data_IF_106161176043
#
_entry.id   IF_106161176043
#
_cell.length_a   1.000
_cell.length_b   1.000
_cell.length_c   1.000
_cell.angle_alpha   90.00
_cell.angle_beta   90.00
_cell.angle_gamma   90.00
#
_symmetry.space_group_name_H-M   'P 1'
#
loop_
_entity.id
_entity.type
_entity.pdbx_description
1 polymer ?
#
# COMPACT_ATOMS: atom_id res chain seq x y z
N UNK A 1 -34.47 -38.52 -20.41
CA UNK A 1 -34.31 -38.70 -22.17
C UNK A 1 -36.22 -38.61 -22.49
N UNK A 2 -37.02 -39.87 -22.39
CA UNK A 2 -37.92 -40.05 -22.48
C UNK A 2 -38.97 -38.84 -22.03
N UNK A 3 -39.10 -38.92 -21.06
CA UNK A 3 -40.17 -36.99 -20.68
C UNK A 3 -39.71 -36.24 -21.64
N UNK A 4 -38.67 -36.04 -22.32
CA UNK A 4 -38.34 -34.79 -22.52
C UNK A 4 -38.82 -34.75 -24.89
N UNK A 5 -38.43 -36.19 -25.03
CA UNK A 5 -39.09 -36.55 -26.44
C UNK A 5 -40.67 -36.40 -26.30
N UNK A 6 -41.13 -36.96 -25.27
CA UNK A 6 -42.95 -37.29 -25.22
C UNK A 6 -43.43 -35.54 -25.20
N UNK A 7 -42.78 -34.77 -24.36
CA UNK A 7 -43.16 -33.32 -24.50
C UNK A 7 -42.77 -32.53 -25.87
N UNK A 8 -41.44 -32.95 -26.53
CA UNK A 8 -41.08 -32.51 -28.14
C UNK A 8 -42.40 -33.44 -29.06
N UNK A 9 -42.86 -33.98 -29.21
CA UNK A 9 -43.77 -35.10 -30.01
C UNK A 9 -44.70 -34.51 -30.11
N UNK A 10 -45.66 -34.08 -28.33
CA UNK A 10 -46.52 -33.56 -27.80
C UNK A 10 -46.20 -32.06 -28.77
N UNK A 11 -45.73 -31.07 -28.82
CA UNK A 11 -45.66 -30.24 -28.95
C UNK A 11 -45.31 -29.92 -30.45
N UNK A 12 -44.42 -30.67 -30.97
CA UNK A 12 -44.82 -30.39 -32.95
C UNK A 12 -45.98 -31.24 -33.04
N UNK A 13 -46.85 -31.89 -32.56
CA UNK A 13 -48.14 -32.32 -33.05
C UNK A 13 -49.04 -31.13 -32.54
N UNK A 14 -48.87 -30.03 -31.74
CA UNK A 14 -49.64 -29.31 -31.39
C UNK A 14 -49.46 -28.00 -32.50
N UNK A 15 -48.38 -27.78 -32.88
CA UNK A 15 -47.31 -26.75 -33.91
C UNK A 15 -47.85 -27.14 -35.28
N UNK A 16 -47.64 -28.50 -35.44
CA UNK A 16 -47.89 -29.09 -37.08
C UNK A 16 -49.48 -29.36 -37.21
N UNK A 17 -50.25 -29.32 -36.05
CA UNK A 17 -51.59 -29.59 -36.59
C UNK A 17 -52.57 -31.20 -36.86
N UNK A 18 -52.75 -30.99 -38.19
CA UNK A 18 -53.72 -32.08 -39.24
C UNK A 18 -52.03 -32.24 -40.01
N UNK A 19 -51.47 -31.63 -40.12
CA UNK A 19 -49.97 -31.72 -41.04
C UNK A 19 -49.14 -32.91 -40.67
N UNK A 20 -48.50 -33.63 -40.99
CA UNK A 20 -47.57 -34.64 -40.57
C UNK A 20 -46.03 -33.84 -40.35
N UNK A 21 -45.70 -34.45 -38.58
CA UNK A 21 -44.70 -34.05 -38.19
C UNK A 21 -43.16 -34.24 -39.01
N UNK A 22 -42.69 -33.36 -39.78
CA UNK A 22 -41.40 -33.71 -40.32
C UNK A 22 -40.55 -34.73 -39.92
N UNK A 23 -39.69 -35.98 -40.62
CA UNK A 23 -38.97 -36.67 -39.40
C UNK A 23 -37.94 -35.80 -39.42
N UNK A 24 -37.27 -35.97 -38.12
CA UNK A 24 -35.99 -35.83 -37.62
C UNK A 24 -35.36 -36.59 -36.81
N UNK A 25 -34.14 -36.01 -36.27
CA UNK A 25 -32.95 -37.02 -36.39
C UNK A 25 -33.04 -37.15 -34.67
N UNK A 26 -33.41 -38.31 -33.71
CA UNK A 26 -33.81 -38.71 -32.55
C UNK A 26 -32.43 -38.42 -32.05
N UNK A 27 -31.70 -38.23 -31.21
CA UNK A 27 -30.35 -37.91 -30.72
C UNK A 27 -30.71 -36.82 -29.48
N UNK A 28 -29.61 -36.99 -28.40
CA UNK A 28 -29.76 -36.36 -27.62
C UNK A 28 -29.77 -34.80 -27.55
N UNK A 29 -28.87 -34.51 -28.39
CA UNK A 29 -28.35 -33.00 -28.62
C UNK A 29 -29.40 -32.47 -29.60
N UNK A 30 -30.39 -33.10 -30.32
CA UNK A 30 -31.93 -32.73 -31.32
C UNK A 30 -33.10 -32.52 -30.20
N UNK A 31 -33.30 -33.73 -29.20
CA UNK A 31 -34.19 -33.28 -28.11
C UNK A 31 -33.63 -32.52 -26.93
N UNK A 32 -32.90 -32.32 -26.69
CA UNK A 32 -32.56 -30.71 -25.61
C UNK A 32 -32.72 -29.82 -26.24
N UNK A 33 -32.37 -29.66 -27.82
CA UNK A 33 -32.91 -28.35 -28.39
C UNK A 33 -34.31 -27.85 -29.08
N UNK A 34 -34.96 -29.04 -28.98
CA UNK A 34 -36.29 -28.94 -29.03
C UNK A 34 -36.94 -28.69 -28.62
N UNK A 35 -36.54 -29.20 -26.99
CA UNK A 35 -37.25 -29.44 -25.76
C UNK A 35 -37.43 -27.51 -25.24
N UNK A 36 -36.07 -27.40 -25.58
CA UNK A 36 -35.78 -26.18 -25.16
C UNK A 36 -36.95 -24.81 -25.99
N UNK A 37 -36.63 -25.18 -27.38
CA UNK A 37 -37.48 -24.64 -28.12
C UNK A 37 -39.22 -24.76 -27.74
N UNK A 38 -39.52 -25.82 -27.50
CA UNK A 38 -40.89 -26.31 -27.07
C UNK A 38 -41.34 -25.47 -25.72
N UNK A 39 -40.28 -25.35 -24.81
CA UNK A 39 -40.27 -24.47 -23.32
C UNK A 39 -41.02 -22.84 -24.22
N UNK A 40 -40.32 -22.44 -24.70
CA UNK A 40 -39.96 -21.03 -24.98
C UNK A 40 -41.18 -20.59 -25.52
N UNK A 41 -41.79 -21.58 -26.88
CA UNK A 41 -42.58 -21.47 -27.34
C UNK A 41 -43.89 -21.32 -26.73
N UNK A 42 -43.79 -22.70 -25.85
CA UNK A 42 -45.32 -22.57 -24.74
C UNK A 42 -45.51 -21.22 -23.78
N UNK A 43 -44.38 -20.84 -22.93
CA UNK A 43 -44.07 -19.63 -22.35
C UNK A 43 -44.34 -18.21 -23.28
N UNK A 44 -43.39 -18.63 -24.38
CA UNK A 44 -43.94 -17.00 -25.20
C UNK A 44 -46.15 -17.15 -25.17
N UNK A 45 -46.28 -18.32 -26.14
CA UNK A 45 -47.64 -18.42 -25.71
C UNK A 45 -48.34 -18.06 -25.12
N UNK A 46 -48.32 -18.59 -23.90
CA UNK A 46 -48.99 -18.29 -22.56
C UNK A 46 -48.82 -16.70 -22.66
N UNK A 47 -47.45 -15.76 -22.46
CA UNK A 47 -47.64 -14.82 -22.65
C UNK A 47 -48.30 -13.67 -23.21
N UNK A 48 -48.82 -14.48 -24.54
CA UNK A 48 -49.84 -13.45 -26.09
C UNK A 48 -50.90 -14.09 -25.36
N UNK A 49 -51.28 -14.87 -24.90
CA UNK A 49 -52.66 -15.36 -24.77
C UNK A 49 -53.20 -14.54 -23.34
N UNK A 50 -52.15 -14.32 -21.93
CA UNK A 50 -52.74 -13.51 -21.13
C UNK A 50 -52.85 -11.82 -21.67
N UNK A 51 -52.23 -11.81 -22.67
CA UNK A 51 -51.58 -10.40 -23.01
C UNK A 51 -52.74 -9.92 -23.91
N UNK A 52 -53.54 -10.94 -24.71
CA UNK A 52 -55.03 -10.42 -25.61
C UNK A 52 -55.90 -10.40 -24.22
N UNK A 53 -55.99 -11.24 -23.38
CA UNK A 53 -57.02 -11.76 -22.35
C UNK A 53 -56.93 -10.23 -21.65
N UNK A 54 -56.08 -9.25 -21.13
CA UNK A 54 -55.97 -8.23 -20.35
C UNK A 54 -56.28 -7.35 -21.19
N UNK A 55 -56.16 -6.95 -22.54
CA UNK A 55 -56.79 -6.12 -23.45
C UNK A 55 -58.40 -6.71 -23.90
N UNK A 56 -58.79 -7.67 -23.96
CA UNK A 56 -59.97 -8.24 -23.85
C UNK A 56 -60.74 -7.29 -22.53
N UNK A 57 -60.39 -7.44 -21.49
CA UNK A 57 -61.31 -7.16 -20.53
C UNK A 57 -60.88 -5.30 -20.49
N UNK A 58 -59.73 -4.53 -20.32
CA UNK A 58 -59.77 -3.61 -20.45
C UNK A 58 -60.43 -2.86 -21.61
N UNK A 59 -60.86 -3.72 -22.85
CA UNK A 59 -61.78 -2.93 -23.74
C UNK A 59 -63.36 -3.03 -23.29
N UNK A 60 -63.72 -4.16 -22.33
CA UNK A 60 -64.72 -4.27 -22.02
C UNK A 60 -65.44 -3.11 -20.37
N UNK A 61 -64.18 -2.94 -19.61
CA UNK A 61 -63.98 -1.57 -18.92
C UNK A 61 -63.99 -0.71 -19.59
N UNK A 62 -63.58 -0.47 -20.22
CA UNK A 62 -63.84 1.02 -20.85
C UNK A 62 -65.45 1.23 -21.75
N UNK A 63 -65.72 0.39 -22.38
CA UNK A 63 -67.20 -0.22 -23.11
C UNK A 63 -68.26 0.09 -21.81
N UNK A 64 -68.28 -0.19 -20.85
CA UNK A 64 -68.91 -0.75 -19.46
C UNK A 64 -68.85 1.03 -19.28
N UNK A 65 -67.61 1.69 -18.88
CA UNK A 65 -67.49 3.22 -18.62
C UNK A 65 -67.93 3.84 -19.36
N UNK A 66 -67.98 3.50 -20.65
CA UNK A 66 -68.54 4.73 -21.79
C UNK A 66 -70.31 4.57 -21.60
N UNK A 67 -70.83 3.44 -21.37
CA UNK A 67 -71.99 3.01 -21.04
C UNK A 67 -72.25 3.84 -19.93
N UNK A 68 -71.60 3.78 -18.69
CA UNK A 68 -71.96 4.03 -17.58
C UNK A 68 -72.28 5.89 -17.87
N UNK A 69 -71.21 6.59 -18.44
CA UNK A 69 -70.98 7.75 -18.17
C UNK A 69 -72.60 8.66 -19.46
N UNK A 70 -72.82 7.57 -19.99
CA UNK A 70 -74.00 8.07 -21.00
C UNK A 70 -75.02 7.90 -20.20
N UNK A 71 -75.60 6.84 -19.15
CA UNK A 71 -76.39 6.97 -18.23
C UNK A 71 -76.67 8.27 -17.51
N UNK A 72 -75.13 8.12 -16.57
CA UNK A 72 -75.02 9.51 -16.05
C UNK A 72 -75.85 10.61 -16.72
N UNK A 73 -75.07 11.05 -17.99
CA UNK A 73 -75.34 12.18 -18.32
C UNK A 73 -77.25 12.00 -18.98
N UNK A 74 -77.71 10.86 -19.44
CA UNK A 74 -78.92 11.01 -19.31
C UNK A 74 -79.96 10.72 -18.44
N UNK A 75 -79.45 10.28 -17.28
CA UNK A 75 -80.57 10.33 -15.84
C UNK A 75 -79.98 11.50 -14.98
N UNK A 76 -79.11 12.14 -14.83
CA UNK A 76 -78.65 12.81 -13.71
C UNK A 76 -78.60 14.63 -14.28
N UNK A 77 -78.31 14.44 -15.74
CA UNK A 77 -78.74 16.17 -16.24
C UNK A 77 -79.30 16.12 -17.28
N UNK A 78 -80.35 14.93 -17.53
CA UNK A 78 -81.53 15.26 -18.40
C UNK A 78 -80.89 15.45 -20.30
N UNK A 79 -79.53 15.38 -20.35
CA UNK A 79 -78.82 15.47 -21.49
C UNK A 79 -79.25 14.00 -22.71
N UNK A 80 -80.21 14.08 -23.62
CA UNK A 80 -80.36 13.25 -24.73
C UNK A 80 -80.34 13.34 -25.75
N UNK A 81 -79.50 13.15 -26.78
CA UNK A 81 -79.15 13.84 -28.21
C UNK A 81 -80.49 14.14 -29.07
N UNK A 82 -81.87 13.48 -28.48
CA UNK A 82 -82.87 13.75 -28.56
C UNK A 82 -83.84 14.99 -28.31
N UNK A 83 -83.38 15.55 -26.90
CA UNK A 83 -83.99 16.82 -26.05
C UNK A 83 -82.90 17.65 -26.26
N UNK A 84 -81.87 17.91 -27.10
CA UNK A 84 -81.24 19.09 -27.48
C UNK A 84 -82.11 20.16 -28.31
N UNK A 85 -81.98 21.36 -28.17
CA UNK A 85 -82.20 21.94 -29.45
C UNK A 85 -81.28 22.06 -30.68
N UNK A 86 -81.86 22.50 -31.53
CA UNK A 86 -81.50 22.43 -33.08
C UNK A 86 -80.10 23.39 -32.98
N UNK A 87 -80.05 24.60 -32.28
CA UNK A 87 -78.72 25.35 -32.87
C UNK A 87 -77.82 24.45 -31.64
N UNK A 88 -77.58 23.78 -30.55
CA UNK A 88 -77.32 22.82 -29.93
C UNK A 88 -76.40 21.76 -30.43
N UNK A 89 -77.37 20.96 -31.21
CA UNK A 89 -77.51 20.32 -32.14
C UNK A 89 -76.09 19.86 -33.00
N UNK A 90 -77.08 21.47 -33.95
CA UNK A 90 -75.45 21.53 -34.72
C UNK A 90 -74.40 22.47 -34.55
N UNK A 91 -74.45 22.72 -33.26
CA UNK A 91 -72.53 23.24 -32.72
C UNK A 91 -72.06 22.15 -32.18
N UNK A 92 -72.98 20.98 -31.59
CA UNK A 92 -72.25 19.89 -30.70
C UNK A 92 -71.87 18.79 -32.10
N UNK A 93 -72.56 18.61 -33.44
CA UNK A 93 -72.32 18.07 -34.82
C UNK A 93 -70.98 18.57 -35.30
N UNK A 94 -70.93 19.92 -35.09
CA UNK A 94 -69.62 20.66 -35.63
C UNK A 94 -68.01 20.44 -35.12
N UNK A 95 -68.50 20.52 -33.33
CA UNK A 95 -67.28 19.87 -32.56
C UNK A 95 -66.94 18.54 -32.88
N UNK A 96 -68.11 17.39 -33.10
CA UNK A 96 -67.74 15.81 -33.47
C UNK A 96 -66.94 15.97 -34.81
N UNK A 97 -67.19 16.76 -35.61
CA UNK A 97 -66.53 16.88 -37.28
C UNK A 97 -65.54 17.31 -36.87
N UNK A 98 -65.11 18.52 -36.36
CA UNK A 98 -63.50 18.54 -36.36
C UNK A 98 -62.72 18.09 -35.49
N UNK A 99 -63.57 17.13 -34.41
CA UNK A 99 -62.29 15.89 -33.67
C UNK A 99 -62.06 14.75 -34.35
N UNK A 100 -62.82 14.75 -35.35
CA UNK A 100 -62.94 14.01 -36.69
C UNK A 100 -61.81 14.26 -37.22
N UNK A 101 -61.83 15.50 -38.20
CA UNK A 101 -61.07 15.69 -38.99
C UNK A 101 -59.63 16.12 -38.48
N UNK A 102 -59.17 16.36 -37.24
CA UNK A 102 -58.05 16.88 -36.39
C UNK A 102 -57.54 15.34 -36.26
N UNK A 103 -58.50 14.54 -35.88
CA UNK A 103 -58.11 13.15 -35.85
C UNK A 103 -57.99 13.43 -34.16
N UNK A 104 -58.53 13.75 -33.32
CA UNK A 104 -58.40 13.88 -31.64
C UNK A 104 -58.63 12.90 -30.83
N UNK A 105 -57.81 12.10 -30.89
CA UNK A 105 -57.28 10.35 -30.08
C UNK A 105 -57.83 9.40 -31.14
N UNK A 106 -57.55 9.55 -32.36
CA UNK A 106 -57.58 8.54 -33.65
C UNK A 106 -56.51 7.40 -33.38
N UNK A 107 -57.91 6.47 -32.44
CA UNK A 107 -57.35 4.75 -32.58
C UNK A 107 -57.16 4.23 -33.61
N UNK A 108 -56.83 4.39 -34.89
CA UNK A 108 -56.74 3.55 -36.25
C UNK A 108 -55.54 3.12 -35.74
N UNK A 109 -55.57 1.62 -36.57
CA UNK A 109 -54.21 1.01 -36.48
C UNK A 109 -53.25 1.85 -37.06
N UNK A 110 -53.32 2.52 -38.24
CA UNK A 110 -52.28 3.69 -38.90
C UNK A 110 -51.58 4.88 -37.70
N UNK A 111 -52.73 5.35 -36.69
CA UNK A 111 -52.53 6.52 -35.47
C UNK A 111 -51.34 5.54 -34.23
N UNK A 112 -52.43 4.18 -34.13
CA UNK A 112 -51.81 3.67 -33.11
C UNK A 112 -50.27 2.77 -32.85
N UNK A 113 -49.92 2.30 -33.90
CA UNK A 113 -49.05 2.01 -34.30
C UNK A 113 -47.44 2.12 -34.13
N UNK A 114 -47.40 3.42 -34.49
CA UNK A 114 -46.31 4.47 -34.50
C UNK A 114 -46.39 4.93 -32.90
N UNK A 115 -47.51 5.26 -32.43
CA UNK A 115 -47.14 5.90 -30.93
C UNK A 115 -47.13 4.58 -29.95
N UNK A 116 -47.70 3.46 -30.32
CA UNK A 116 -46.90 2.57 -29.12
C UNK A 116 -45.83 2.06 -29.56
N UNK A 117 -44.74 2.41 -30.89
CA UNK A 117 -43.68 2.07 -30.89
C UNK A 117 -42.88 3.53 -30.51
N UNK A 118 -42.88 4.70 -30.54
CA UNK A 118 -42.64 5.91 -29.60
C UNK A 118 -42.53 5.57 -28.08
N UNK A 119 -43.64 4.80 -27.88
CA UNK A 119 -43.80 4.52 -26.13
C UNK A 119 -42.73 4.12 -25.74
N UNK A 120 -42.40 2.68 -26.77
CA UNK A 120 -41.48 1.34 -26.31
C UNK A 120 -40.46 1.88 -26.64
N UNK A 121 -39.76 2.79 -27.50
CA UNK A 121 -38.41 2.85 -27.92
C UNK A 121 -37.86 3.72 -26.52
N UNK A 122 -39.10 4.92 -26.17
CA UNK A 122 -38.81 5.90 -24.82
C UNK A 122 -38.50 5.24 -23.59
N UNK A 123 -39.31 3.82 -23.74
CA UNK A 123 -39.19 3.33 -22.47
C UNK A 123 -37.97 2.20 -22.46
N UNK A 124 -37.69 1.88 -23.61
CA UNK A 124 -35.96 1.11 -24.12
C UNK A 124 -35.00 2.35 -23.63
N UNK A 125 -35.15 3.60 -23.65
CA UNK A 125 -33.60 4.41 -23.31
C UNK A 125 -33.91 4.48 -22.03
N UNK A 126 -35.51 4.83 -21.62
CA UNK A 126 -35.20 5.12 -20.35
C UNK A 126 -34.62 3.90 -19.29
N UNK A 127 -34.89 2.34 -19.95
CA UNK A 127 -34.24 1.50 -18.98
C UNK A 127 -33.02 1.57 -19.02
N UNK A 128 -32.31 1.59 -20.70
CA UNK A 128 -30.67 2.15 -20.86
C UNK A 128 -29.83 3.04 -19.97
N UNK A 129 -30.50 3.83 -19.61
CA UNK A 129 -30.00 4.63 -18.74
C UNK A 129 -30.34 4.55 -17.29
N UNK A 130 -31.34 3.66 -17.03
CA UNK A 130 -31.48 3.59 -15.79
C UNK A 130 -30.43 2.04 -15.44
N UNK A 131 -30.22 1.02 -16.37
CA UNK A 131 -29.20 0.39 -16.46
C UNK A 131 -27.76 0.97 -16.55
N UNK A 132 -27.27 2.04 -16.89
CA UNK A 132 -26.30 2.88 -16.83
C UNK A 132 -25.80 3.65 -15.22
N UNK A 133 -26.84 4.11 -14.77
CA UNK A 133 -26.90 5.00 -13.16
C UNK A 133 -27.02 3.51 -12.36
N UNK A 134 -27.33 2.34 -12.70
CA UNK A 134 -26.94 1.59 -11.62
C UNK A 134 -25.24 1.30 -11.19
N UNK A 135 -24.73 0.86 -12.97
CA UNK A 135 -23.37 0.36 -12.78
C UNK A 135 -22.62 1.45 -12.17
N UNK A 136 -22.89 2.74 -12.57
CA UNK A 136 -22.45 3.80 -11.94
C UNK A 136 -22.37 3.87 -10.38
N UNK A 137 -23.78 3.84 -9.78
CA UNK A 137 -23.78 3.40 -8.50
C UNK A 137 -23.06 3.03 -7.50
N UNK A 138 -23.38 1.12 -8.64
CA UNK A 138 -22.29 0.15 -7.91
C UNK A 138 -21.22 0.41 -8.00
N UNK A 139 -20.34 1.30 -8.89
CA UNK A 139 -19.11 1.36 -9.03
C UNK A 139 -18.80 2.44 -7.91
N UNK A 140 -19.69 2.93 -8.06
CA UNK A 140 -19.33 5.06 -6.54
C UNK A 140 -19.57 3.78 -5.47
N UNK A 141 -20.35 2.83 -4.34
CA UNK A 141 -21.07 2.15 -3.72
C UNK A 141 -19.13 1.18 -3.51
N UNK A 142 -18.33 0.53 -4.47
CA UNK A 142 -17.61 0.00 -4.06
C UNK A 142 -15.71 0.72 -4.02
N UNK A 143 -16.27 1.92 -4.41
CA UNK A 143 -15.47 3.14 -4.09
C UNK A 143 -15.14 3.52 -2.88
N UNK A 144 -16.54 4.12 -2.31
CA UNK A 144 -16.39 4.41 -1.03
C UNK A 144 -16.11 3.35 -0.26
N UNK A 145 -16.38 2.41 0.19
CA UNK A 145 -16.25 1.29 0.57
C UNK A 145 -15.00 0.99 0.71
N UNK A 146 -13.97 0.98 -0.50
CA UNK A 146 -11.95 1.35 -0.64
C UNK A 146 -11.95 2.46 0.39
N UNK A 147 -12.69 3.82 0.55
CA UNK A 147 -12.60 4.99 0.89
C UNK A 147 -12.55 4.71 2.31
N UNK A 148 -13.43 4.13 2.85
CA UNK A 148 -13.82 4.10 4.35
C UNK A 148 -12.99 3.73 5.40
N UNK A 149 -12.51 1.75 4.17
CA UNK A 149 -11.47 1.20 5.41
C UNK A 149 -10.08 2.00 5.00
N UNK A 150 -9.53 2.68 3.95
CA UNK A 150 -8.26 3.38 4.19
C UNK A 150 -8.09 4.38 5.02
N UNK A 151 -9.77 5.18 5.65
CA UNK A 151 -9.77 6.27 6.75
C UNK A 151 -9.48 5.32 8.06
N UNK A 152 -10.26 4.01 7.70
CA UNK A 152 -9.96 3.51 9.12
C UNK A 152 -8.49 2.79 9.67
N UNK A 153 -7.57 2.39 8.55
CA UNK A 153 -6.23 2.68 8.42
C UNK A 153 -5.62 3.67 8.87
N UNK A 154 -5.73 4.77 7.97
CA UNK A 154 -5.22 6.11 9.00
C UNK A 154 -4.84 6.53 9.70
N UNK A 155 -7.14 6.35 10.59
CA UNK A 155 -6.87 6.75 11.96
C UNK A 155 -6.03 5.94 12.51
N UNK A 156 -5.88 4.83 12.41
CA UNK A 156 -5.13 3.73 13.31
C UNK A 156 -3.62 3.88 13.77
N UNK A 157 -3.22 4.50 11.92
CA UNK A 157 -1.65 5.00 12.12
C UNK A 157 -1.13 6.17 12.56
N UNK A 158 -2.33 7.28 12.32
CA UNK A 158 -2.82 8.60 13.45
C UNK A 158 -2.31 8.45 15.30
N UNK A 159 -3.21 7.11 15.52
CA UNK A 159 -3.36 7.35 16.66
C UNK A 159 -1.83 6.22 17.57
N UNK A 160 -1.25 5.58 16.36
CA UNK A 160 0.17 5.08 16.64
C UNK A 160 1.13 5.65 16.78
N UNK A 161 1.49 6.88 15.91
CA UNK A 161 2.34 7.68 15.71
C UNK A 161 2.01 8.37 16.64
N UNK A 162 0.65 8.69 17.06
CA UNK A 162 0.87 10.28 18.29
C UNK A 162 1.30 8.76 19.33
N UNK A 163 0.72 7.68 20.12
CA UNK A 163 1.28 6.96 20.80
C UNK A 163 3.26 7.33 20.66
N UNK A 164 3.84 6.97 19.73
CA UNK A 164 5.07 6.76 19.27
C UNK A 164 5.27 8.01 20.01
N UNK A 165 4.82 9.42 19.07
CA UNK A 165 5.50 10.61 19.28
C UNK A 165 5.48 10.92 20.83
N UNK A 166 4.45 10.60 21.72
CA UNK A 166 4.36 10.86 23.32
C UNK A 166 5.64 10.76 23.98
N UNK A 167 5.99 8.97 23.37
CA UNK A 167 6.79 8.17 23.76
C UNK A 167 8.22 9.31 23.76
N UNK A 168 8.83 9.25 22.48
CA UNK A 168 10.22 9.64 21.72
C UNK A 168 10.30 11.20 22.70
N UNK A 169 9.26 11.97 22.58
CA UNK A 169 9.04 13.54 23.51
C UNK A 169 9.67 13.44 25.03
N UNK A 170 8.92 12.59 25.75
CA UNK A 170 9.38 12.01 26.80
C UNK A 170 11.21 11.31 27.08
N UNK A 171 11.22 10.69 26.13
CA UNK A 171 12.80 10.44 25.71
C UNK A 171 13.64 11.36 25.54
N UNK A 172 13.31 12.16 24.71
CA UNK A 172 13.89 13.33 24.27
C UNK A 172 14.21 14.79 25.51
N UNK A 173 12.79 14.95 26.75
CA UNK A 173 12.89 15.82 27.28
C UNK A 173 13.95 15.37 28.99
N UNK A 174 13.58 14.06 29.36
CA UNK A 174 14.82 13.17 29.95
C UNK A 174 16.30 13.31 29.40
N UNK A 175 16.76 12.96 28.12
CA UNK A 175 18.28 13.30 27.44
C UNK A 175 19.01 14.75 27.62
N UNK A 176 17.50 15.73 27.40
CA UNK A 176 17.78 17.11 27.68
C UNK A 176 18.45 17.24 29.15
N UNK A 177 17.65 16.74 29.98
CA UNK A 177 18.17 17.01 31.44
C UNK A 177 19.02 16.74 31.86
N UNK A 178 19.53 15.17 31.06
CA UNK A 178 20.53 14.05 31.37
C UNK A 178 21.86 15.29 30.98
N UNK A 179 21.60 15.91 29.66
CA UNK A 179 22.42 16.90 28.58
C UNK A 179 23.17 18.11 29.90
N UNK A 180 21.79 18.79 30.66
CA UNK A 180 22.15 19.50 31.46
C UNK A 180 23.00 19.39 32.33
N UNK A 181 22.55 18.24 33.18
CA UNK A 181 23.85 17.60 33.90
C UNK A 181 25.00 17.67 33.81
N UNK A 182 25.02 16.41 32.78
CA UNK A 182 26.13 16.68 32.17
C UNK A 182 27.61 17.86 31.98
N UNK A 183 26.92 19.19 31.07
CA UNK A 183 27.33 19.84 31.24
C UNK A 183 28.01 20.74 31.99
N UNK A 184 27.09 20.75 33.10
CA UNK A 184 27.25 21.55 34.37
C UNK A 184 28.40 21.05 35.22
N UNK A 185 28.55 19.36 35.45
CA UNK A 185 29.39 19.13 35.55
C UNK A 185 30.78 18.95 34.61
N UNK A 186 30.76 19.34 33.02
CA UNK A 186 32.06 18.95 32.72
C UNK A 186 32.48 20.39 33.27
N UNK A 187 32.03 21.73 33.19
CA UNK A 187 32.10 22.96 33.94
C UNK A 187 32.60 23.13 35.02
N UNK A 188 32.26 22.38 36.26
CA UNK A 188 32.51 22.47 37.38
C UNK A 188 34.16 21.88 37.29
N UNK A 189 34.28 20.34 36.56
CA UNK A 189 35.07 19.85 36.59
C UNK A 189 36.84 21.10 36.06
N UNK A 190 36.37 21.34 34.61
CA UNK A 190 37.06 22.11 34.02
C UNK A 190 37.66 23.47 34.85
N UNK A 191 36.35 24.02 36.04
CA UNK A 191 36.79 25.45 36.65
C UNK A 191 37.73 24.22 37.64
N UNK A 192 37.62 23.06 37.96
CA UNK A 192 38.62 22.77 39.29
C UNK A 192 39.84 22.24 39.02
N UNK A 193 40.20 22.17 37.43
CA UNK A 193 41.23 21.68 37.08
C UNK A 193 41.99 23.00 36.85
N UNK A 194 41.33 24.28 36.25
CA UNK A 194 41.89 25.31 36.36
C UNK A 194 42.67 25.79 37.77
N UNK A 195 41.65 26.04 38.60
CA UNK A 195 42.21 25.70 39.76
C UNK A 195 43.17 24.90 40.07
N UNK A 196 43.72 23.84 40.53
CA UNK A 196 44.95 22.75 40.54
C UNK A 196 45.69 23.27 39.66
N UNK A 197 45.75 23.61 38.37
CA UNK A 197 47.02 24.12 37.17
C UNK A 197 47.42 25.60 37.97
N UNK A 198 46.66 26.43 37.93
CA UNK A 198 46.70 28.01 38.82
C UNK A 198 47.65 27.68 40.24
N UNK A 199 47.15 26.45 41.06
CA UNK A 199 47.78 26.17 42.24
C UNK A 199 49.62 25.12 41.91
N UNK A 200 49.20 24.71 41.04
CA UNK A 200 50.44 24.04 40.76
C UNK A 200 51.55 25.23 40.00
N UNK A 201 51.39 26.61 39.42
CA UNK A 201 52.16 27.53 38.25
C UNK A 201 52.22 28.34 39.77
N UNK A 202 51.75 28.66 40.58
CA UNK A 202 51.61 29.36 42.37
C UNK A 202 52.82 28.66 42.90
N UNK A 203 53.05 27.66 42.52
CA UNK A 203 54.60 26.50 43.49
C UNK A 203 55.31 26.63 42.94
N UNK A 204 55.66 26.88 41.71
CA UNK A 204 56.84 26.94 40.87
C UNK A 204 57.11 25.79 40.52
N UNK A 205 56.27 24.28 40.09
CA UNK A 205 56.11 23.21 39.85
C UNK A 205 56.82 22.90 38.57
N UNK A 206 58.28 22.80 38.70
CA UNK A 206 58.45 22.86 37.06
C UNK A 206 58.27 21.13 36.51
N UNK A 207 58.17 21.31 35.20
CA UNK A 207 57.38 20.17 34.45
C UNK A 207 58.83 19.00 34.11
N UNK A 208 59.87 19.08 34.64
CA UNK A 208 60.68 18.27 34.94
C UNK A 208 60.66 17.42 35.74
N UNK A 209 59.32 17.53 36.65
CA UNK A 209 59.17 16.39 37.67
C UNK A 209 57.62 15.90 37.51
N UNK A 210 57.39 15.88 36.63
CA UNK A 210 56.36 15.09 36.06
C UNK A 210 56.81 13.82 36.24
N UNK A 211 55.82 12.87 36.33
CA UNK A 211 56.36 11.43 36.30
C UNK A 211 56.63 10.93 34.51
N UNK A 212 56.39 11.57 33.74
CA UNK A 212 56.66 11.14 32.47
C UNK A 212 58.49 11.63 32.54
N UNK A 213 58.55 12.59 33.09
CA UNK A 213 60.06 13.35 32.81
C UNK A 213 60.59 12.09 33.49
N UNK A 214 60.14 12.28 34.71
CA UNK A 214 60.88 11.42 36.29
C UNK A 214 61.28 9.45 35.26
N UNK A 215 60.21 9.61 34.41
CA UNK A 215 60.76 7.82 34.07
C UNK A 215 61.50 8.00 32.88
N UNK A 216 61.43 9.06 32.20
CA UNK A 216 62.39 9.33 30.55
C UNK A 216 63.56 9.30 31.64
N UNK A 217 63.88 10.19 32.55
CA UNK A 217 65.12 10.24 33.04
C UNK A 217 66.20 9.21 33.72
N UNK A 218 65.14 8.71 33.90
CA UNK A 218 65.17 7.09 34.64
C UNK A 218 65.89 5.91 33.65
N UNK A 219 64.78 6.32 32.47
CA UNK A 219 65.58 5.31 31.49
C UNK A 219 66.65 5.49 31.13
N UNK A 220 66.98 7.09 30.33
CA UNK A 220 68.71 7.74 30.06
C UNK A 220 69.35 6.97 31.31
N UNK A 221 69.03 7.36 32.06
CA UNK A 221 70.33 6.77 33.84
C UNK A 221 70.85 5.50 33.35
N UNK A 222 69.79 4.85 33.55
CA UNK A 222 69.97 3.14 32.72
C UNK A 222 70.26 3.10 31.97
N UNK A 223 70.30 3.29 31.02
CA UNK A 223 71.45 3.26 29.81
C UNK A 223 72.61 3.68 29.44
N UNK A 224 72.51 4.75 29.94
CA UNK A 224 74.05 5.39 29.99
C UNK A 224 74.79 4.57 31.01
N UNK A 225 74.08 3.86 32.65
CA UNK A 225 74.96 3.07 33.46
C UNK A 225 75.06 1.81 32.30
N UNK A 226 74.41 0.99 31.08
CA UNK A 226 74.47 -0.29 30.22
C UNK A 226 75.71 0.55 29.75
N UNK A 227 75.98 1.53 29.19
CA UNK A 227 76.94 2.06 28.23
C UNK A 227 78.55 2.46 29.13
N UNK A 228 78.36 2.68 30.18
CA UNK A 228 79.96 2.68 31.04
C UNK A 228 79.87 2.26 31.97
N UNK A 229 79.24 1.27 32.14
CA UNK A 229 79.80 -0.58 32.69
C UNK A 229 81.16 -1.04 31.92
N UNK A 230 81.07 -1.52 30.90
CA UNK A 230 81.65 -2.01 29.99
C UNK A 230 82.82 -0.85 29.01
N UNK A 231 82.35 0.47 29.00
CA UNK A 231 83.87 1.14 28.99
C UNK A 231 84.65 0.99 29.97
N UNK A 232 84.32 1.45 31.71
CA UNK A 232 84.94 1.21 32.69
C UNK A 232 85.50 -0.67 32.86
N UNK A 233 85.28 -1.25 32.41
CA UNK A 233 85.53 -2.74 32.28
C UNK A 233 86.80 -2.56 31.35
N UNK A 234 86.85 -1.69 30.02
CA UNK A 234 87.71 -1.58 29.11
C UNK A 234 89.12 -0.85 29.40
N UNK A 235 88.75 0.30 30.55
CA UNK A 235 89.51 0.97 31.11
C UNK A 235 90.64 0.67 32.35
N UNK A 236 89.92 -0.08 33.01
CA UNK A 236 90.60 -0.84 34.11
C UNK A 236 92.23 -1.65 33.97
N UNK A 237 92.52 -2.26 32.86
CA UNK A 237 93.54 -2.65 32.81
C UNK A 237 94.68 -1.22 32.26
N UNK A 238 94.26 -0.50 31.45
CA UNK A 238 95.03 0.41 31.51
C UNK A 238 95.21 1.36 32.49
N UNK A 239 94.53 1.63 33.58
CA UNK A 239 94.68 2.27 34.92
C UNK A 239 96.18 2.24 35.42
N UNK A 240 96.69 0.86 35.41
CA UNK A 240 98.16 0.92 36.15
C UNK A 240 99.21 1.16 34.76
N UNK A 241 99.11 1.72 33.75
CA UNK A 241 99.81 2.43 32.57
C UNK A 241 100.10 4.34 32.67
N UNK A 242 101.10 4.95 33.18
CA UNK A 242 101.46 6.16 33.16
C UNK A 242 100.86 7.33 31.88
N UNK A 243 99.89 7.97 32.80
CA UNK A 243 99.55 9.23 31.97
C UNK A 243 99.93 9.61 30.44
N UNK A 244 101.60 9.70 30.18
CA UNK A 244 101.94 9.79 29.67
C UNK A 244 102.31 8.60 28.68
N UNK A 245 102.16 8.85 27.20
CA UNK A 245 102.65 7.66 26.45
C UNK A 245 104.27 7.03 25.97
N UNK A 246 105.15 7.84 26.25
CA UNK A 246 106.72 7.92 26.66
C UNK A 246 107.45 7.02 27.41
N UNK A 247 106.53 7.29 29.20
CA UNK A 247 107.09 6.75 30.22
C UNK A 247 106.15 5.43 30.00
N UNK A 248 104.98 5.15 29.75
CA UNK A 248 103.83 3.35 29.82
C UNK A 248 105.08 2.84 28.40
N UNK A 249 105.76 3.25 27.34
CA UNK A 249 106.29 2.42 26.53
C UNK A 249 107.87 2.10 27.46
N UNK A 250 108.28 3.11 28.05
CA UNK A 250 109.60 2.80 29.37
C UNK A 250 109.14 1.52 29.92
N UNK A 251 108.09 1.72 30.65
CA UNK A 251 107.68 0.75 31.59
C UNK A 251 106.98 -0.97 30.98
N UNK A 252 106.40 -0.74 29.65
CA UNK A 252 106.53 -1.92 28.90
C UNK A 252 108.01 -2.36 28.27
N UNK A 253 108.53 -1.89 27.49
CA UNK A 253 110.20 -2.40 27.40
C UNK A 253 110.42 -2.92 28.68
N UNK A 254 110.76 -2.36 30.23
CA UNK A 254 111.09 -2.71 31.56
C UNK A 254 110.43 -4.28 31.21
N UNK A 255 109.13 -3.92 31.61
CA UNK A 255 108.09 -5.31 32.07
C UNK A 255 108.69 -6.74 31.08
N UNK A 256 108.83 -6.35 29.47
CA UNK A 256 109.37 -7.09 28.52
C UNK A 256 110.41 -7.36 28.43
N UNK A 257 111.19 -6.96 29.46
CA UNK A 257 112.83 -7.27 29.58
C UNK A 257 113.22 -8.31 30.88
N UNK A 258 111.89 -7.68 31.85
CA UNK A 258 111.72 -8.68 33.02
C UNK A 258 111.01 -10.29 32.46
N UNK A 259 110.28 -10.12 31.95
CA UNK A 259 109.64 -11.38 31.56
C UNK A 259 110.40 -12.04 30.60
N UNK A 260 111.67 -11.48 29.37
CA UNK A 260 112.47 -12.21 28.56
C UNK A 260 113.53 -12.65 29.44
N UNK A 261 113.81 -12.33 30.36
CA UNK A 261 114.58 -12.57 31.74
C UNK A 261 114.43 -13.90 32.48
N UNK A 262 112.94 -13.99 33.15
CA UNK A 262 111.80 -14.98 33.67
C UNK A 262 111.89 -16.24 32.78
N UNK A 263 111.43 -15.71 31.21
CA UNK A 263 111.45 -16.96 30.29
C UNK A 263 112.82 -17.35 29.78
N UNK A 264 114.44 -16.50 30.14
CA UNK A 264 115.47 -17.28 29.67
C UNK A 264 115.51 -18.13 30.92
N UNK A 265 115.15 -17.54 32.21
CA UNK A 265 115.07 -18.25 33.30
C UNK A 265 114.51 -19.58 33.46
N UNK A 266 113.58 -19.95 32.79
CA UNK A 266 112.55 -21.20 32.48
C UNK A 266 113.36 -21.72 31.42
N UNK A 267 113.65 -21.52 30.33
CA UNK A 267 114.31 -22.02 29.31
C UNK A 267 116.16 -22.82 30.32
N UNK A 268 116.62 -22.15 30.91
CA UNK A 268 117.78 -22.71 31.83
C UNK A 268 117.15 -24.02 32.73
N UNK A 269 116.04 -24.14 32.99
CA UNK A 269 115.09 -24.96 33.75
C UNK A 269 114.52 -25.65 33.37
N UNK A 270 114.64 -26.18 31.57
CA UNK A 270 113.88 -27.30 31.21
C UNK A 270 114.82 -27.77 29.86
N UNK A 271 115.80 -28.40 30.48
CA UNK A 271 116.46 -29.53 29.55
C UNK A 271 116.41 -31.06 30.33
N UNK A 272 115.14 -31.87 29.62
CA UNK A 272 114.73 -32.81 29.77
C UNK A 272 114.43 -33.63 28.54
N UNK A 273 115.36 -34.63 28.29
CA UNK A 273 115.04 -36.01 27.26
C UNK A 273 113.99 -35.48 25.95
#
# INVERSE_FOLDING_TARGET
MCEKIKKVNSWLGAVFGEQVVPQFEVNTRTVDILYQLAQSSEARCSDTALLIEDLKQKAAEYQAEGAHLQDVLLQSVGLSSASLSKPVADCLSALVDNAMVLGVRDTSLGSFMPAVNNLTSELLEAEKSNRRLERELRALRKRLGATLVLRGSLQEDINKTVKAQAVESAKAEEKLLKMDFVTAKANELSNRRERSEAQLVSRNMDKSITHQALVQLSEEVTELKKEIIPLKKKLEPYMDLSPSPSLAQVKIEEAKRELAALDSQLEMNVDFK
#
